data_IF_677101923462
#
_entry.id   IF_677101923462
#
_cell.length_a   1.000
_cell.length_b   1.000
_cell.length_c   1.000
_cell.angle_alpha   90.00
_cell.angle_beta   90.00
_cell.angle_gamma   90.00
#
_symmetry.space_group_name_H-M   'P 1'
#
loop_
_entity.id
_entity.type
_entity.pdbx_description
1 polymer ?
#
# COMPACT_ATOMS: atom_id res chain seq x y z
N UNK A 1 4.46 18.14 24.86
CA UNK A 1 4.45 16.74 24.85
C UNK A 1 4.41 16.32 23.26
N UNK A 2 5.33 15.64 23.25
CA UNK A 2 5.41 15.02 21.90
C UNK A 2 4.73 14.42 21.49
N UNK A 3 3.36 13.74 20.46
CA UNK A 3 2.81 12.20 20.81
C UNK A 3 3.23 12.02 19.21
N UNK A 4 3.55 10.32 19.34
CA UNK A 4 3.99 9.70 17.88
C UNK A 4 3.14 8.47 17.89
N UNK A 5 2.87 8.05 16.73
CA UNK A 5 2.17 6.68 16.41
C UNK A 5 3.15 5.72 17.26
N UNK A 6 2.64 4.75 17.60
CA UNK A 6 2.96 3.55 18.24
C UNK A 6 3.26 2.25 17.16
N UNK A 7 2.69 1.80 16.33
CA UNK A 7 2.40 0.98 15.58
C UNK A 7 2.11 1.75 14.08
N UNK A 8 2.53 0.82 12.99
CA UNK A 8 2.42 0.95 11.87
C UNK A 8 1.05 1.38 11.30
N UNK A 9 0.13 0.46 12.29
CA UNK A 9 -1.41 0.76 11.62
C UNK A 9 -2.23 2.19 11.76
N UNK A 10 -1.32 3.11 12.47
CA UNK A 10 -1.83 4.08 13.06
C UNK A 10 -1.36 5.24 11.69
N UNK A 11 -0.24 4.78 10.81
CA UNK A 11 -0.19 5.72 9.95
C UNK A 11 -0.89 5.40 8.97
N UNK A 12 -1.62 6.75 8.69
CA UNK A 12 -2.41 7.32 7.18
C UNK A 12 -1.55 7.01 5.76
N UNK A 13 -1.96 6.75 4.65
CA UNK A 13 -1.37 6.88 3.25
C UNK A 13 -0.73 8.41 3.20
N UNK A 14 -1.38 9.38 3.60
CA UNK A 14 -1.09 10.42 3.44
C UNK A 14 0.04 11.27 4.11
N UNK A 15 0.20 10.41 5.22
CA UNK A 15 1.68 10.33 6.34
C UNK A 15 2.58 9.69 6.04
N UNK A 16 2.50 8.30 5.58
CA UNK A 16 3.36 7.99 4.60
C UNK A 16 4.07 8.10 3.65
N UNK A 17 3.08 9.51 2.86
CA UNK A 17 3.76 10.03 1.47
C UNK A 17 4.04 11.19 1.96
N UNK A 18 4.18 11.64 3.30
CA UNK A 18 5.35 12.60 3.94
C UNK A 18 6.31 11.95 4.59
N UNK A 19 5.92 10.83 4.74
CA UNK A 19 7.54 10.15 5.51
C UNK A 19 8.82 10.63 4.97
N UNK A 20 9.40 10.91 3.66
CA UNK A 20 10.40 10.95 3.12
C UNK A 20 11.44 11.68 3.02
N UNK A 21 11.48 12.04 4.33
CA UNK A 21 12.04 13.67 4.84
C UNK A 21 13.20 12.76 5.89
N UNK A 22 14.00 12.84 5.35
CA UNK A 22 15.51 12.60 6.60
C UNK A 22 15.78 13.38 7.80
N UNK A 23 14.92 14.46 7.29
CA UNK A 23 15.04 15.29 8.63
C UNK A 23 14.07 15.72 9.64
N UNK A 24 14.64 15.39 10.96
CA UNK A 24 14.03 14.82 12.37
C UNK A 24 12.12 15.80 12.48
N UNK A 25 12.38 17.06 12.02
CA UNK A 25 11.55 18.18 12.38
C UNK A 25 10.33 18.12 11.59
N UNK A 26 10.74 17.62 10.11
CA UNK A 26 9.43 17.11 9.06
C UNK A 26 8.90 15.76 9.10
N UNK A 27 10.13 14.70 10.00
CA UNK A 27 9.30 13.71 10.01
C UNK A 27 8.06 13.83 11.61
N UNK A 28 8.20 14.60 12.61
CA UNK A 28 7.64 14.92 13.30
C UNK A 28 6.43 15.72 13.09
N UNK A 29 6.27 16.58 12.12
CA UNK A 29 5.27 17.42 11.77
C UNK A 29 4.50 16.46 10.97
N UNK A 30 5.08 15.40 10.18
CA UNK A 30 4.23 14.47 9.43
C UNK A 30 3.54 13.46 10.15
N UNK A 31 3.78 13.30 11.57
CA UNK A 31 3.31 12.16 12.09
C UNK A 31 3.11 12.40 13.97
N UNK A 32 3.73 13.18 14.21
CA UNK A 32 3.63 13.78 15.05
C UNK A 32 2.85 14.93 16.38
N UNK A 33 1.94 14.58 16.88
CA UNK A 33 1.55 15.63 17.88
C UNK A 33 2.05 16.34 18.34
N UNK A 34 2.75 17.64 17.87
CA UNK A 34 2.89 18.87 18.70
C UNK A 34 2.86 20.07 18.84
N UNK A 35 2.23 20.76 20.10
CA UNK A 35 1.39 22.32 19.58
C UNK A 35 2.53 22.88 19.45
N UNK A 36 3.72 23.15 19.79
CA UNK A 36 4.87 23.44 19.55
C UNK A 36 5.93 23.26 19.30
N UNK A 37 6.87 22.31 18.54
CA UNK A 37 7.90 21.83 18.08
C UNK A 37 9.22 22.87 18.53
N UNK A 38 9.03 24.11 18.33
CA UNK A 38 10.39 24.56 18.31
C UNK A 38 10.34 24.78 19.90
N UNK A 39 9.27 24.78 20.67
CA UNK A 39 9.97 25.05 22.14
C UNK A 39 10.52 23.76 23.23
N UNK A 40 10.36 22.55 22.04
CA UNK A 40 10.52 21.17 22.63
C UNK A 40 12.10 20.76 23.01
N UNK A 41 12.89 20.26 23.19
CA UNK A 41 14.25 20.15 23.77
C UNK A 41 14.41 19.50 22.64
N UNK A 42 15.86 19.44 21.88
CA UNK A 42 16.07 19.00 21.22
C UNK A 42 16.14 17.68 21.05
N UNK A 43 16.90 17.12 22.44
CA UNK A 43 16.70 15.19 22.46
C UNK A 43 15.82 14.72 22.82
N UNK A 44 14.06 15.64 22.99
CA UNK A 44 12.97 15.17 22.82
C UNK A 44 12.20 14.83 21.31
N UNK A 45 12.97 15.36 20.73
CA UNK A 45 12.78 16.05 19.03
C UNK A 45 13.64 14.76 18.32
N UNK A 46 14.52 14.77 18.79
CA UNK A 46 15.51 13.53 18.14
C UNK A 46 14.95 11.82 18.82
N UNK A 47 14.63 11.80 19.81
CA UNK A 47 14.34 10.17 20.44
C UNK A 47 12.66 10.53 19.59
N UNK A 48 11.79 11.09 19.32
CA UNK A 48 10.78 11.46 18.74
C UNK A 48 10.76 11.06 17.29
N UNK A 49 11.53 11.44 16.64
CA UNK A 49 11.94 11.01 15.02
C UNK A 49 12.67 9.86 15.01
N UNK A 50 13.25 9.19 16.37
CA UNK A 50 14.22 8.13 16.34
C UNK A 50 12.79 6.69 16.61
N UNK A 51 12.07 6.83 17.07
CA UNK A 51 10.59 6.11 17.26
C UNK A 51 9.57 6.31 16.10
N UNK A 52 9.38 7.11 15.69
CA UNK A 52 8.90 7.15 14.57
C UNK A 52 9.37 6.30 13.15
N UNK A 53 10.65 6.84 13.32
CA UNK A 53 11.93 5.50 12.47
C UNK A 53 11.42 4.07 12.31
N UNK A 54 11.54 3.99 14.05
CA UNK A 54 11.26 2.57 14.22
C UNK A 54 9.90 1.71 13.60
N UNK A 55 9.09 2.53 13.84
CA UNK A 55 7.83 2.39 13.46
C UNK A 55 7.51 2.25 11.96
N UNK A 56 7.98 3.13 11.12
CA UNK A 56 8.39 2.86 9.90
C UNK A 56 8.99 1.81 9.28
N UNK A 57 9.64 1.17 10.09
CA UNK A 57 10.60 0.30 9.99
C UNK A 57 9.95 -1.54 10.53
N UNK A 58 9.09 -0.85 10.63
CA UNK A 58 8.07 -2.25 11.55
C UNK A 58 6.84 -2.29 10.33
N UNK A 59 7.37 -2.06 9.13
CA UNK A 59 6.50 -2.26 8.40
C UNK A 59 5.56 -3.06 8.30
N UNK A 60 4.27 -3.10 8.59
CA UNK A 60 3.53 -4.29 8.67
C UNK A 60 2.39 -4.49 7.36
N UNK A 61 1.74 -5.63 7.06
CA UNK A 61 0.87 -5.59 5.59
C UNK A 61 -0.29 -6.58 6.13
N UNK A 62 -1.75 -5.35 5.09
CA UNK A 62 -2.74 -6.34 5.85
C UNK A 62 -3.82 -6.25 4.45
N UNK A 63 -3.52 -7.44 4.06
CA UNK A 63 -4.86 -7.62 3.23
C UNK A 63 -6.04 -7.60 3.01
N UNK A 64 -7.30 -6.97 3.41
CA UNK A 64 -8.61 -6.99 3.11
C UNK A 64 -9.19 -7.49 1.96
N UNK A 65 -10.18 -7.88 1.73
CA UNK A 65 -11.14 -8.15 0.70
C UNK A 65 -12.04 -7.23 0.52
N UNK A 66 -12.57 -6.57 1.82
CA UNK A 66 -13.22 -4.85 1.82
C UNK A 66 -13.08 -4.53 2.79
N UNK A 67 -12.97 -3.28 2.45
CA UNK A 67 -12.13 -2.04 3.24
C UNK A 67 -13.09 -1.07 3.71
N UNK A 68 -13.46 0.12 4.54
CA UNK A 68 -13.79 1.08 4.76
C UNK A 68 -12.88 1.68 5.13
N UNK A 69 -13.21 3.13 4.36
CA UNK A 69 -12.71 4.31 4.95
C UNK A 69 -13.62 5.71 4.57
N UNK A 70 -14.02 6.17 5.58
CA UNK A 70 -14.86 7.71 5.62
C UNK A 70 -16.55 7.10 5.61
N UNK A 71 -16.94 6.29 6.20
CA UNK A 71 -17.85 5.57 6.09
C UNK A 71 -18.42 4.89 4.40
N UNK A 72 -17.29 4.92 3.69
CA UNK A 72 -17.15 4.28 2.23
C UNK A 72 -17.03 2.80 2.40
N UNK A 73 -17.68 1.77 1.87
CA UNK A 73 -17.25 0.76 1.55
C UNK A 73 -16.70 0.38 0.35
N UNK A 74 -15.51 -0.62 0.07
CA UNK A 74 -14.58 -0.39 -0.95
C UNK A 74 -14.16 -2.25 -1.14
N UNK A 75 -15.10 -2.86 -2.33
CA UNK A 75 -14.08 -3.95 -2.59
C UNK A 75 -12.42 -4.34 -3.41
N UNK A 76 -12.14 -4.79 -2.69
CA UNK A 76 -10.58 -5.02 -3.44
C UNK A 76 -11.00 -6.06 -4.96
N UNK A 77 -10.79 -6.04 -6.08
CA UNK A 77 -10.88 -6.24 -7.36
C UNK A 77 -11.13 -7.62 -7.28
N UNK A 78 -12.38 -8.57 -7.83
CA UNK A 78 -12.62 -10.01 -7.03
C UNK A 78 -11.96 -11.10 -7.94
N UNK A 79 -11.94 -10.13 -9.45
CA UNK A 79 -11.21 -10.74 -9.92
C UNK A 79 -10.30 -10.45 -11.24
N UNK A 80 -8.98 -11.04 -11.64
CA UNK A 80 -8.02 -10.27 -12.27
C UNK A 80 -8.44 -9.89 -13.62
N UNK A 81 -9.03 -10.86 -13.88
CA UNK A 81 -9.56 -11.13 -15.66
C UNK A 81 -10.37 -9.63 -16.05
N UNK A 82 -11.33 -9.36 -15.29
CA UNK A 82 -12.28 -8.01 -15.30
C UNK A 82 -11.23 -6.72 -14.77
N UNK A 83 -10.08 -6.89 -15.01
CA UNK A 83 -8.72 -5.63 -14.96
C UNK A 83 -8.62 -5.31 -16.46
N UNK A 84 -9.42 -4.26 -16.40
CA UNK A 84 -9.49 -3.46 -17.75
C UNK A 84 -8.20 -2.42 -18.04
N UNK A 85 -7.97 -2.76 -19.72
CA UNK A 85 -6.84 -2.18 -20.17
C UNK A 85 -6.43 -0.82 -19.16
N UNK A 86 -7.46 0.18 -19.15
CA UNK A 86 -7.60 1.68 -18.60
C UNK A 86 -6.70 1.65 -16.83
N UNK A 87 -7.09 0.54 -16.32
CA UNK A 87 -6.29 0.01 -14.62
C UNK A 87 -4.98 -0.12 -14.75
N UNK A 88 -4.81 -1.21 -15.86
CA UNK A 88 -3.59 -1.89 -16.11
C UNK A 88 -2.67 -0.24 -16.36
N UNK A 89 -3.02 0.29 -17.48
CA UNK A 89 -1.61 1.16 -17.71
C UNK A 89 -1.88 2.42 -16.50
N UNK A 90 -2.85 2.52 -16.23
CA UNK A 90 -3.20 3.74 -15.08
C UNK A 90 -2.17 3.04 -13.65
N UNK A 91 -2.27 2.41 -13.81
CA UNK A 91 -1.53 0.86 -12.33
C UNK A 91 0.18 1.30 -12.87
N UNK A 92 0.52 0.77 -14.25
CA UNK A 92 1.89 0.75 -14.39
C UNK A 92 2.43 2.16 -14.45
N UNK A 93 1.84 2.95 -14.77
CA UNK A 93 2.10 5.04 -14.26
C UNK A 93 2.27 4.81 -13.14
N UNK A 94 1.68 4.61 -12.47
CA UNK A 94 1.82 5.01 -10.52
C UNK A 94 2.48 4.20 -9.99
N UNK A 95 2.99 3.04 -10.58
CA UNK A 95 4.15 2.33 -9.97
C UNK A 95 5.62 2.84 -10.30
N UNK A 96 5.35 3.63 -10.68
CA UNK A 96 7.00 4.89 -11.44
C UNK A 96 7.44 4.98 -9.87
N UNK A 97 6.29 5.90 -9.48
CA UNK A 97 6.32 6.50 -8.03
C UNK A 97 5.23 5.79 -6.91
N UNK A 98 5.79 4.92 -6.50
CA UNK A 98 4.66 4.16 -5.71
C UNK A 98 4.30 4.70 -4.68
N UNK A 99 4.82 5.22 -3.66
CA UNK A 99 4.94 6.03 -2.64
C UNK A 99 4.04 6.94 -2.77
N UNK A 100 4.07 8.30 -3.79
CA UNK A 100 3.37 9.25 -4.13
C UNK A 100 2.47 8.86 -4.29
N UNK A 101 2.32 7.99 -5.01
CA UNK A 101 0.97 7.67 -5.82
C UNK A 101 0.08 6.34 -5.27
N UNK A 102 0.24 5.95 -3.95
CA UNK A 102 -0.12 4.89 -3.23
C UNK A 102 -1.66 4.88 -2.89
N UNK A 103 -2.36 6.59 -2.73
CA UNK A 103 -4.02 6.40 -2.96
C UNK A 103 -4.63 6.62 -4.04
N UNK A 104 -4.04 6.37 -5.63
CA UNK A 104 -4.40 6.16 -6.33
C UNK A 104 -4.09 5.11 -6.95
N UNK A 105 -3.14 4.06 -6.73
CA UNK A 105 -2.96 2.88 -6.79
C UNK A 105 -4.15 2.02 -5.85
N UNK A 106 -4.58 2.32 -4.64
CA UNK A 106 -5.67 2.23 -3.91
C UNK A 106 -7.15 2.30 -4.51
N UNK A 107 -7.12 3.48 -5.28
CA UNK A 107 -8.02 3.31 -6.05
C UNK A 107 -8.60 2.58 -7.26
N UNK A 108 -7.21 2.17 -8.02
CA UNK A 108 -7.54 1.10 -8.99
C UNK A 108 -7.79 -0.22 -8.34
N UNK A 109 -7.07 -0.93 -7.06
CA UNK A 109 -7.37 -1.83 -6.55
C UNK A 109 -8.63 -1.63 -6.07
N UNK A 110 -8.96 -0.82 -5.19
CA UNK A 110 -10.45 -1.03 -4.59
C UNK A 110 -11.35 -0.39 -5.38
N UNK A 111 -12.39 -0.52 -5.18
CA UNK A 111 -13.55 0.09 -6.29
C UNK A 111 -15.00 -0.22 -5.10
N UNK A 112 -15.42 1.09 -4.78
CA UNK A 112 -17.12 1.11 -4.55
C UNK A 112 -17.62 -0.07 -4.23
N UNK A 113 -18.45 -0.87 -3.78
CA UNK A 113 -18.81 -1.73 -3.25
C UNK A 113 -20.76 -1.04 -3.69
N UNK A 114 -21.18 -2.01 -4.67
CA UNK A 114 -22.36 -1.29 -5.45
C UNK A 114 -23.80 -2.48 -5.11
N UNK A 115 -23.34 -3.59 -4.47
CA UNK A 115 -24.12 -4.74 -4.03
C UNK A 115 -23.53 -5.75 -3.34
N UNK A 116 -23.79 -6.11 -2.55
CA UNK A 116 -23.62 -7.60 -1.54
C UNK A 116 -24.20 -8.44 -1.27
N UNK A 117 -23.86 -10.00 -1.71
CA UNK A 117 -25.13 -10.73 -1.68
C UNK A 117 -24.00 -11.97 -1.01
N UNK A 118 -24.25 -12.74 -0.04
CA UNK A 118 -23.71 -13.78 0.92
C UNK A 118 -22.41 -13.93 0.50
N UNK A 119 -21.53 -13.00 1.28
CA UNK A 119 -20.28 -12.57 0.93
C UNK A 119 -19.56 -12.72 -0.04
N UNK A 120 -20.41 -12.44 -1.53
CA UNK A 120 -19.68 -12.16 -2.54
C UNK A 120 -19.74 -10.72 -2.89
N UNK A 121 -19.80 -9.61 -3.48
CA UNK A 121 -19.68 -7.87 -3.79
C UNK A 121 -19.44 -7.84 -5.57
N UNK A 122 -20.18 -7.07 -5.94
CA UNK A 122 -19.78 -6.42 -6.91
C UNK A 122 -19.51 -4.87 -7.18
N UNK A 123 -18.42 -4.49 -7.46
CA UNK A 123 -17.80 -3.01 -7.51
C UNK A 123 -18.37 -2.09 -8.73
N UNK A 124 -18.69 -1.01 -8.59
CA UNK A 124 -18.16 -0.23 -9.02
C UNK A 124 -17.03 -0.01 -10.87
N UNK A 125 -17.74 0.22 -11.85
CA UNK A 125 -16.79 -0.17 -13.06
C UNK A 125 -15.67 1.12 -12.82
N UNK A 126 -14.65 0.94 -12.75
CA UNK A 126 -13.05 1.69 -12.68
C UNK A 126 -13.69 3.12 -13.96
N UNK A 127 -13.56 4.38 -13.59
CA UNK A 127 -13.75 5.79 -14.47
C UNK A 127 -12.77 6.10 -14.30
N UNK A 128 -11.42 5.82 -13.55
CA UNK A 128 -10.57 7.09 -13.22
C UNK A 128 -10.32 7.19 -11.94
N UNK A 129 -8.52 7.71 -11.28
CA UNK A 129 -8.97 8.11 -10.08
C UNK A 129 -8.97 9.71 -9.53
N UNK A 130 -10.42 9.77 -10.00
CA UNK A 130 -10.80 11.11 -9.50
C UNK A 130 -11.21 11.56 -7.88
N UNK A 131 -11.65 9.93 -7.60
CA UNK A 131 -11.72 10.06 -6.40
C UNK A 131 -10.25 9.07 -5.27
N UNK A 132 -9.57 9.34 -5.57
CA UNK A 132 -8.32 8.24 -5.02
C UNK A 132 -8.04 9.32 -3.47
N UNK A 133 -8.12 10.78 -3.88
CA UNK A 133 -7.81 11.59 -2.31
C UNK A 133 -8.42 10.55 -0.96
N UNK A 134 -10.05 10.43 -1.48
CA UNK A 134 -10.26 9.31 -0.08
C UNK A 134 -9.11 8.52 0.51
N UNK A 135 -8.36 7.95 -0.03
CA UNK A 135 -7.76 6.72 0.11
C UNK A 135 -6.22 6.89 1.03
N UNK A 136 -6.55 8.19 1.15
CA UNK A 136 -5.09 9.34 1.87
C UNK A 136 -5.69 9.05 3.15
N UNK A 137 -6.81 8.78 3.50
CA UNK A 137 -7.10 8.47 5.28
C UNK A 137 -6.83 7.19 5.47
N UNK A 138 -6.68 6.53 4.67
CA UNK A 138 -6.49 4.45 4.60
C UNK A 138 -4.98 4.53 5.39
N UNK A 139 -5.26 3.27 6.76
CA UNK A 139 -4.45 3.04 7.11
C UNK A 139 -3.23 2.13 5.89
N UNK A 140 -1.73 2.63 6.20
CA UNK A 140 -0.84 2.66 5.03
C UNK A 140 -0.57 0.79 5.18
N UNK A 141 -0.97 -0.11 6.00
CA UNK A 141 -0.75 -1.30 6.01
C UNK A 141 -1.92 -2.12 4.99
N UNK A 142 -2.71 -1.52 4.50
CA UNK A 142 -3.86 -1.73 3.79
C UNK A 142 -3.26 -1.44 2.46
N UNK A 143 -2.06 -0.27 2.28
CA UNK A 143 -1.50 -0.53 0.71
C UNK A 143 -0.57 -1.42 0.36
N UNK A 144 0.74 -1.43 1.79
CA UNK A 144 1.33 -2.63 1.56
C UNK A 144 1.14 -4.00 1.74
N UNK A 145 -0.27 -4.27 2.09
CA UNK A 145 -0.93 -5.62 1.69
C UNK A 145 -1.79 -5.86 0.42
N UNK A 146 -1.92 -4.46 0.01
CA UNK A 146 -3.03 -4.78 -1.46
C UNK A 146 -1.79 -4.90 -2.54
N UNK A 147 -0.80 -4.30 -2.32
CA UNK A 147 0.47 -4.08 -3.28
C UNK A 147 1.15 -5.74 -3.13
N UNK A 148 1.31 -6.33 -1.98
CA UNK A 148 1.91 -8.03 -2.25
C UNK A 148 1.10 -8.72 -2.57
N UNK A 149 -0.41 -8.71 -2.80
CA UNK A 149 -1.23 -9.38 -3.23
C UNK A 149 -0.86 -9.31 -4.85
N UNK A 150 -1.08 -8.12 -5.10
CA UNK A 150 -0.97 -7.45 -6.56
C UNK A 150 0.18 -8.12 -7.21
N UNK A 151 1.16 -8.10 -6.55
CA UNK A 151 2.58 -9.13 -7.38
C UNK A 151 2.47 -10.08 -6.98
N UNK A 152 1.99 -10.49 -6.73
CA UNK A 152 1.76 -12.18 -6.09
C UNK A 152 0.69 -12.36 -7.67
N UNK A 153 -0.22 -11.86 -7.50
CA UNK A 153 -1.23 -12.23 -8.82
C UNK A 153 -0.67 -12.01 -10.18
N UNK A 154 0.18 -11.31 -10.20
CA UNK A 154 0.69 -10.51 -11.43
C UNK A 154 1.86 -11.69 -11.66
N UNK A 155 2.76 -11.88 -10.51
CA UNK A 155 4.09 -12.79 -10.87
C UNK A 155 3.17 -14.56 -11.50
N UNK A 156 2.36 -14.69 -10.96
CA UNK A 156 1.48 -15.95 -11.42
C UNK A 156 0.58 -16.38 -12.50
N UNK A 157 0.06 -15.01 -12.62
CA UNK A 157 -0.14 -14.69 -14.55
C UNK A 157 1.04 -14.50 -15.47
N UNK A 158 1.91 -14.01 -14.90
CA UNK A 158 3.16 -14.22 -15.65
C UNK A 158 3.65 -15.56 -16.06
N UNK A 159 3.73 -16.49 -15.06
CA UNK A 159 3.89 -18.21 -15.29
C UNK A 159 3.35 -18.75 -15.60
N UNK A 160 1.79 -18.42 -15.59
CA UNK A 160 0.82 -19.33 -16.24
C UNK A 160 0.63 -18.99 -17.80
N UNK A 161 0.82 -17.17 -18.01
CA UNK A 161 1.29 -17.29 -19.37
C UNK A 161 2.61 -17.24 -20.20
N UNK A 162 3.69 -17.50 -19.57
CA UNK A 162 4.61 -18.36 -20.29
C UNK A 162 4.51 -19.92 -20.36
N UNK A 163 3.48 -20.23 -19.45
CA UNK A 163 3.77 -21.93 -19.62
C UNK A 163 2.72 -21.89 -20.49
N UNK A 164 1.34 -21.16 -21.15
CA UNK A 164 0.80 -21.31 -22.27
C UNK A 164 1.91 -21.36 -23.75
N UNK A 165 2.31 -20.16 -23.61
CA UNK A 165 3.64 -19.72 -24.58
C UNK A 165 4.56 -20.74 -24.93
N UNK A 166 5.24 -21.10 -23.99
CA UNK A 166 6.13 -22.24 -24.06
C UNK A 166 5.99 -23.81 -24.54
N UNK A 167 4.81 -24.00 -24.04
CA UNK A 167 3.91 -25.41 -24.37
C UNK A 167 4.55 -26.68 -23.42
N UNK A 168 5.13 -25.94 -21.89
CA UNK A 168 6.12 -26.77 -21.05
C UNK A 168 4.68 -27.45 -19.92
N UNK A 169 4.62 -28.53 -20.33
CA UNK A 169 3.84 -29.64 -19.66
C UNK A 169 4.38 -29.77 -17.91
N UNK A 170 4.26 -28.58 -17.12
CA UNK A 170 4.02 -28.36 -15.88
C UNK A 170 2.92 -27.80 -15.35
N UNK A 171 2.06 -28.59 -14.59
CA UNK A 171 0.72 -28.34 -14.35
C UNK A 171 0.96 -26.89 -13.13
N UNK A 172 0.25 -25.83 -13.35
CA UNK A 172 0.15 -25.03 -12.13
C UNK A 172 -0.68 -25.59 -10.75
N UNK A 173 0.65 -25.61 -10.14
CA UNK A 173 0.40 -25.42 -8.36
C UNK A 173 -0.78 -24.91 -8.41
N UNK A 174 -1.65 -25.35 -7.36
CA UNK A 174 -2.94 -24.33 -7.02
C UNK A 174 -2.03 -23.06 -6.51
N UNK A 175 -2.72 -21.53 -6.46
CA UNK A 175 -2.22 -20.85 -5.42
C UNK A 175 -2.00 -21.08 -4.09
N UNK A 176 -0.86 -21.76 -3.10
CA UNK A 176 -0.49 -21.69 -2.16
C UNK A 176 -0.51 -20.57 -1.41
N UNK A 177 -1.28 -20.72 -0.32
CA UNK A 177 -1.16 -19.76 0.96
C UNK A 177 0.28 -19.32 1.20
N UNK A 178 0.08 -17.71 0.98
CA UNK A 178 1.48 -16.76 0.87
C UNK A 178 2.33 -17.25 1.96
N UNK A 179 3.50 -17.95 2.15
CA UNK A 179 4.51 -18.80 2.54
C UNK A 179 5.23 -16.79 2.64
N UNK A 180 5.70 -16.76 3.89
CA UNK A 180 6.95 -15.71 4.30
C UNK A 180 7.61 -15.10 3.46
N UNK A 181 7.83 -15.89 2.27
CA UNK A 181 9.28 -15.35 1.38
C UNK A 181 8.75 -14.39 0.51
N UNK A 182 7.34 -13.90 -0.30
CA UNK A 182 6.96 -13.32 -0.44
C UNK A 182 7.08 -11.77 0.44
N UNK A 183 7.08 -11.67 1.65
CA UNK A 183 7.33 -10.66 2.00
C UNK A 183 8.79 -9.94 2.63
N UNK A 184 9.90 -10.83 2.38
CA UNK A 184 11.24 -11.00 2.62
C UNK A 184 11.42 -10.04 1.12
N UNK A 185 10.90 -10.70 -0.31
CA UNK A 185 11.32 -9.99 -1.87
C UNK A 185 10.45 -8.85 -1.81
N UNK A 186 9.55 -7.97 -1.19
CA UNK A 186 8.55 -6.86 -1.02
C UNK A 186 9.51 -6.47 -0.39
N UNK A 187 10.01 -6.47 0.57
CA UNK A 187 11.14 -5.72 1.60
C UNK A 187 12.41 -5.13 1.23
N UNK A 188 13.00 -6.06 0.47
CA UNK A 188 13.82 -6.10 -0.50
C UNK A 188 14.12 -5.13 -1.47
N UNK A 189 12.86 -5.37 -2.23
CA UNK A 189 12.33 -4.10 -3.47
C UNK A 189 12.14 -2.98 -3.13
N UNK A 190 11.32 -2.80 -1.96
CA UNK A 190 10.65 -1.68 -1.31
C UNK A 190 12.43 -1.25 -0.79
N UNK A 191 13.35 -1.64 -0.01
CA UNK A 191 14.30 -1.29 0.40
C UNK A 191 15.52 -1.00 -0.75
N UNK A 192 15.18 -1.33 -1.74
CA UNK A 192 15.95 -1.11 -2.90
C UNK A 192 15.70 -0.20 -3.68
N UNK A 193 14.30 0.45 -3.94
CA UNK A 193 13.38 1.78 -4.78
C UNK A 193 13.88 2.97 -3.56
N UNK A 194 13.43 2.60 -1.93
CA UNK A 194 14.18 3.54 -0.97
C UNK A 194 15.55 4.00 -0.95
N UNK A 195 16.36 2.87 -1.50
CA UNK A 195 17.90 3.50 -1.08
C UNK A 195 18.06 3.95 -2.77
N UNK A 196 17.62 3.82 -3.69
CA UNK A 196 17.35 4.51 -5.39
C UNK A 196 17.04 6.25 -5.23
N UNK A 197 15.89 6.48 -4.32
CA UNK A 197 15.62 7.76 -4.05
C UNK A 197 16.29 8.69 -2.84
N UNK A 198 17.59 7.86 -2.21
CA UNK A 198 18.08 8.47 -1.61
C UNK A 198 19.26 9.27 -2.12
N UNK A 199 20.03 8.71 -2.98
CA UNK A 199 20.91 8.92 -4.09
C UNK A 199 20.92 9.41 -5.30
#
# INVERSE_FOLDING_TARGET
MIRIPTDFSEITIADFQKAKSDNDLELIEAFGVCDNIMEQPAAAVKLAAEGIREVLNCETSRHLKIIEVNGKRFGFIPDWTAFTQGQYMDICEYLKDPINNAHKIMCILYSPITREFNGTYEVKKYTGTKEADIFKEAPAELFNGAMLFFCNIKRDYLKTSLFYLTGLKSQPKKPSQVSGDGITRFRRWLGATWRKLRD
#
